data_IF_853546996769
#
_entry.id   IF_853546996769
#
_cell.length_a   1.000
_cell.length_b   1.000
_cell.length_c   1.000
_cell.angle_alpha   90.00
_cell.angle_beta   90.00
_cell.angle_gamma   90.00
#
_symmetry.space_group_name_H-M   'P 1'
#
loop_
_entity.id
_entity.type
_entity.pdbx_description
1 polymer ?
#
# COMPACT_ATOMS: atom_id res chain seq x y z
N UNK A 1 18.77 -48.15 6.88
CA UNK A 1 18.01 -47.44 5.85
C UNK A 1 17.38 -46.21 6.58
N UNK A 2 17.96 -45.58 5.67
CA UNK A 2 17.08 -43.89 6.44
C UNK A 2 15.61 -43.75 6.40
N UNK A 3 15.69 -44.02 5.45
CA UNK A 3 13.66 -44.39 4.57
C UNK A 3 12.97 -45.01 5.82
N UNK A 4 13.76 -46.00 5.77
CA UNK A 4 12.84 -46.51 6.79
C UNK A 4 12.94 -46.26 8.04
N UNK A 5 14.39 -45.72 8.69
CA UNK A 5 13.59 -44.90 10.34
C UNK A 5 13.24 -43.89 10.09
N UNK A 6 13.45 -42.95 8.82
CA UNK A 6 12.81 -41.97 8.83
C UNK A 6 11.31 -41.71 8.28
N UNK A 7 10.55 -42.34 8.26
CA UNK A 7 9.46 -42.37 7.07
C UNK A 7 8.82 -41.26 6.67
N UNK A 8 8.77 -40.25 7.59
CA UNK A 8 8.08 -38.86 7.76
C UNK A 8 9.22 -37.49 7.28
N UNK A 9 10.20 -38.03 6.96
CA UNK A 9 11.20 -36.81 6.89
C UNK A 9 11.39 -35.86 5.64
N UNK A 10 11.56 -34.79 5.81
CA UNK A 10 11.59 -34.31 3.94
C UNK A 10 12.65 -34.64 3.14
N UNK A 11 11.82 -34.96 2.02
CA UNK A 11 12.53 -35.10 1.13
C UNK A 11 12.87 -33.82 0.06
N UNK A 12 13.79 -33.80 -0.02
CA UNK A 12 14.43 -32.66 -0.80
C UNK A 12 15.25 -33.03 -2.48
N UNK A 13 13.59 -33.48 -2.70
CA UNK A 13 14.20 -34.47 -4.73
C UNK A 13 14.38 -33.24 -5.73
N UNK A 14 14.41 -32.01 -5.25
CA UNK A 14 14.90 -31.00 -6.17
C UNK A 14 16.84 -30.70 -5.82
N UNK A 15 16.91 -31.39 -4.97
CA UNK A 15 18.74 -30.97 -4.66
C UNK A 15 19.18 -31.95 -5.89
N UNK A 16 20.64 -31.54 -6.07
CA UNK A 16 21.47 -32.12 -6.86
C UNK A 16 22.21 -33.20 -6.57
N UNK A 17 22.31 -33.02 -4.89
CA UNK A 17 23.09 -33.68 -3.94
C UNK A 17 22.70 -33.66 -2.92
N UNK A 18 22.64 -34.66 -2.14
CA UNK A 18 22.13 -34.80 -0.76
C UNK A 18 22.38 -33.53 0.21
N UNK A 19 21.94 -33.03 0.60
CA UNK A 19 22.19 -31.64 1.74
C UNK A 19 23.06 -32.47 3.06
N UNK A 20 24.29 -31.97 3.04
CA UNK A 20 24.82 -32.59 3.98
C UNK A 20 24.80 -31.25 5.58
N UNK A 21 25.40 -32.14 6.86
CA UNK A 21 25.28 -31.27 7.99
C UNK A 21 25.61 -30.08 7.71
N UNK A 22 27.16 -29.64 6.92
CA UNK A 22 27.96 -28.94 6.81
C UNK A 22 27.34 -27.72 6.19
N UNK A 23 26.21 -28.41 5.43
CA UNK A 23 25.81 -27.37 4.04
C UNK A 23 24.01 -26.77 4.61
N UNK A 24 23.84 -27.81 5.52
CA UNK A 24 22.61 -27.67 6.31
C UNK A 24 22.07 -26.03 6.45
N UNK A 25 23.18 -25.66 7.48
CA UNK A 25 22.68 -24.03 7.86
C UNK A 25 22.66 -23.31 6.70
N UNK A 26 23.37 -23.03 5.60
CA UNK A 26 23.37 -22.32 4.52
C UNK A 26 22.11 -22.43 3.60
N UNK A 27 21.74 -23.58 4.02
CA UNK A 27 20.64 -23.87 2.54
C UNK A 27 19.02 -23.60 3.89
N UNK A 28 19.53 -24.04 4.57
CA UNK A 28 17.88 -23.22 5.84
C UNK A 28 17.81 -21.92 5.49
N UNK A 29 18.99 -21.07 5.60
CA UNK A 29 19.34 -19.68 6.04
C UNK A 29 18.68 -18.69 4.11
N UNK A 30 18.91 -19.71 2.99
CA UNK A 30 18.27 -19.59 1.62
C UNK A 30 16.67 -19.62 1.97
N UNK A 31 16.46 -20.22 2.26
CA UNK A 31 14.99 -21.16 2.44
C UNK A 31 14.47 -19.59 3.10
N UNK A 32 14.98 -19.03 4.35
CA UNK A 32 14.71 -18.16 5.15
C UNK A 32 14.71 -16.54 4.30
N UNK A 33 16.09 -16.81 3.29
CA UNK A 33 15.98 -14.96 2.80
C UNK A 33 14.74 -15.12 1.81
N UNK A 34 14.45 -16.20 1.46
CA UNK A 34 13.02 -16.26 0.34
C UNK A 34 11.99 -15.96 1.21
N UNK A 35 11.63 -16.28 2.37
CA UNK A 35 10.21 -15.82 2.91
C UNK A 35 10.47 -14.88 3.28
N UNK A 36 11.86 -14.16 3.69
CA UNK A 36 11.86 -12.74 3.90
C UNK A 36 11.54 -11.87 2.90
N UNK A 37 11.51 -12.58 1.33
CA UNK A 37 11.45 -11.50 0.49
C UNK A 37 12.51 -11.14 -0.32
N UNK A 38 13.32 -11.98 0.07
CA UNK A 38 15.02 -11.59 -1.01
C UNK A 38 14.64 -12.36 -2.04
N UNK A 39 15.15 -12.00 -3.31
CA UNK A 39 15.57 -13.13 -4.37
C UNK A 39 15.18 -14.28 -4.27
N UNK A 40 14.68 -15.23 -4.88
CA UNK A 40 14.67 -16.28 -5.27
C UNK A 40 15.82 -17.44 -5.77
N UNK A 41 16.27 -18.40 -4.86
CA UNK A 41 17.06 -19.17 -5.49
C UNK A 41 16.87 -20.67 -5.52
N UNK A 42 17.74 -21.37 -6.22
CA UNK A 42 17.67 -22.70 -6.18
C UNK A 42 17.57 -23.50 -5.35
N UNK A 43 18.53 -23.22 -4.65
CA UNK A 43 18.72 -23.93 -2.82
C UNK A 43 17.45 -23.63 -2.09
N UNK A 44 16.94 -22.35 -2.17
CA UNK A 44 15.40 -22.20 -1.33
C UNK A 44 14.45 -22.77 -1.72
N UNK A 45 14.28 -22.94 -2.95
CA UNK A 45 13.38 -23.62 -3.35
C UNK A 45 13.43 -25.03 -3.32
N UNK A 46 14.49 -25.49 -3.39
CA UNK A 46 14.91 -27.36 -3.22
C UNK A 46 14.05 -27.41 -1.41
N UNK A 47 14.53 -26.35 -0.53
CA UNK A 47 14.40 -26.62 0.92
C UNK A 47 12.78 -26.20 0.80
N UNK A 48 12.48 -25.29 0.36
CA UNK A 48 11.20 -25.06 0.77
C UNK A 48 9.84 -26.51 0.41
N UNK A 49 10.12 -26.56 -1.04
CA UNK A 49 9.20 -27.64 -1.88
C UNK A 49 9.70 -29.14 -0.97
N UNK A 50 11.33 -29.41 -0.10
CA UNK A 50 11.27 -30.38 0.45
C UNK A 50 10.22 -30.96 1.72
N UNK A 51 10.25 -28.95 2.32
CA UNK A 51 9.21 -29.07 3.95
C UNK A 51 7.76 -28.92 3.20
N UNK A 52 7.31 -29.14 1.76
CA UNK A 52 6.15 -28.67 1.33
C UNK A 52 5.66 -27.45 2.08
N UNK A 53 6.28 -26.53 1.84
CA UNK A 53 6.12 -25.16 2.09
C UNK A 53 5.41 -24.26 0.81
N UNK A 54 5.78 -25.01 -0.54
CA UNK A 54 4.97 -24.29 -0.79
C UNK A 54 4.02 -24.36 -2.17
N UNK A 55 3.05 -23.86 -2.27
CA UNK A 55 1.81 -24.17 -3.41
C UNK A 55 2.42 -24.14 -5.04
N UNK A 56 1.11 -25.12 -5.28
CA UNK A 56 1.37 -24.90 -7.00
C UNK A 56 1.69 -23.57 -7.85
N UNK A 57 1.64 -22.74 -7.32
CA UNK A 57 2.17 -21.20 -7.60
C UNK A 57 3.47 -20.85 -7.31
N UNK A 58 4.25 -21.81 -6.62
CA UNK A 58 5.48 -21.96 -5.91
C UNK A 58 5.17 -20.24 -4.85
N UNK A 59 4.39 -20.01 -3.79
CA UNK A 59 3.94 -19.32 -3.12
C UNK A 59 3.97 -20.04 -2.22
N UNK A 60 4.31 -19.52 -0.76
CA UNK A 60 4.95 -20.04 0.40
C UNK A 60 3.23 -20.38 1.16
N UNK A 61 3.21 -21.58 1.43
CA UNK A 61 1.30 -21.67 1.89
C UNK A 61 1.96 -22.81 3.23
N UNK A 62 2.20 -22.33 4.07
CA UNK A 62 2.90 -23.38 5.59
C UNK A 62 1.63 -24.21 5.95
N UNK A 63 0.70 -23.86 5.63
CA UNK A 63 -0.41 -24.93 5.98
C UNK A 63 -0.55 -26.40 4.93
N UNK A 64 -0.02 -26.16 3.70
CA UNK A 64 0.18 -27.64 3.53
C UNK A 64 1.34 -28.48 3.73
N UNK A 65 1.94 -27.93 4.43
CA UNK A 65 3.51 -28.53 5.27
C UNK A 65 2.53 -29.62 6.35
N UNK A 66 2.76 -30.92 6.59
CA UNK A 66 2.66 -31.59 7.81
C UNK A 66 3.69 -30.91 8.94
N UNK A 67 4.57 -30.53 8.51
CA UNK A 67 5.63 -30.06 9.84
C UNK A 67 5.02 -28.88 10.11
N UNK A 68 4.58 -27.97 9.29
CA UNK A 68 4.12 -26.56 9.79
C UNK A 68 2.36 -26.60 10.84
N UNK A 69 1.82 -27.59 9.67
CA UNK A 69 0.54 -28.14 10.97
C UNK A 69 0.87 -28.25 11.78
N UNK A 70 1.78 -29.15 12.78
CA UNK A 70 2.26 -30.03 13.56
C UNK A 70 2.77 -29.44 14.56
N UNK A 71 3.63 -28.17 14.13
CA UNK A 71 4.10 -27.10 15.21
C UNK A 71 2.77 -26.45 15.70
N UNK A 72 2.02 -25.80 14.83
CA UNK A 72 1.08 -25.10 14.91
C UNK A 72 -0.14 -25.66 16.16
N UNK A 73 -0.15 -27.01 15.14
CA UNK A 73 -1.19 -27.95 16.62
C UNK A 73 -0.72 -27.68 18.05
N UNK A 74 0.86 -27.67 18.01
CA UNK A 74 1.33 -27.78 19.74
C UNK A 74 1.18 -26.44 20.17
N UNK A 75 0.98 -25.01 19.20
CA UNK A 75 0.42 -23.91 20.13
C UNK A 75 -0.64 -24.03 20.33
N UNK A 76 -1.68 -24.48 19.27
CA UNK A 76 -3.40 -24.59 19.61
C UNK A 76 -3.71 -25.46 20.61
N UNK A 77 -3.08 -26.64 20.62
CA UNK A 77 -3.75 -27.18 22.09
C UNK A 77 -3.28 -26.67 23.41
N UNK A 78 -2.67 -25.42 23.36
CA UNK A 78 -2.72 -24.85 24.86
C UNK A 78 -3.75 -23.74 24.06
N UNK A 79 -3.97 -23.21 26.07
CA UNK A 79 -4.28 -22.10 26.06
C UNK A 79 -4.35 -20.56 25.12
N UNK A 80 -4.88 -19.60 25.61
CA UNK A 80 -4.56 -18.29 24.07
C UNK A 80 -3.40 -17.81 24.55
N UNK A 81 -3.19 -17.77 25.93
CA UNK A 81 -2.05 -16.74 26.35
C UNK A 81 -0.60 -17.53 26.81
N UNK A 82 -0.85 -18.67 26.11
CA UNK A 82 0.26 -19.72 26.69
C UNK A 82 1.27 -19.77 24.73
N UNK A 83 2.38 -20.20 25.64
CA UNK A 83 3.37 -20.23 24.24
C UNK A 83 4.04 -21.67 24.48
N UNK A 84 4.46 -22.05 23.48
CA UNK A 84 5.37 -23.28 23.14
C UNK A 84 6.81 -22.45 23.19
N UNK A 85 7.92 -23.29 24.12
CA UNK A 85 8.93 -22.88 24.18
C UNK A 85 9.81 -23.82 23.64
N UNK A 86 11.45 -23.38 23.17
CA UNK A 86 11.73 -24.26 22.42
C UNK A 86 12.13 -26.02 22.68
N UNK A 87 12.34 -26.25 24.46
CA UNK A 87 12.83 -27.41 24.67
C UNK A 87 11.25 -28.32 24.69
N UNK A 88 10.39 -27.70 24.10
CA UNK A 88 8.89 -28.08 24.20
C UNK A 88 9.04 -29.25 22.82
N UNK A 89 9.71 -28.39 21.82
CA UNK A 89 10.21 -28.70 19.73
C UNK A 89 11.07 -29.39 19.93
N UNK A 90 12.40 -28.91 20.68
CA UNK A 90 13.45 -29.83 20.23
C UNK A 90 13.91 -30.45 21.51
N UNK A 91 14.77 -31.99 21.38
CA UNK A 91 14.86 -32.69 22.04
C UNK A 91 16.43 -32.70 21.92
N UNK A 92 17.78 -33.07 22.74
CA UNK A 92 18.57 -33.82 22.71
C UNK A 92 18.60 -35.22 22.77
N UNK A 93 18.40 -35.86 21.16
CA UNK A 93 18.53 -37.02 21.26
C UNK A 93 20.19 -37.31 21.49
N UNK A 94 21.15 -37.24 21.29
CA UNK A 94 22.37 -37.60 21.76
C UNK A 94 23.13 -36.50 22.55
N UNK A 95 24.04 -36.70 23.89
CA UNK A 95 25.34 -35.90 24.52
C UNK A 95 26.62 -36.18 23.67
N UNK A 96 27.75 -35.24 24.59
CA UNK A 96 28.89 -35.41 24.04
C UNK A 96 29.69 -34.31 23.39
N UNK A 97 30.70 -34.14 23.06
CA UNK A 97 31.34 -32.99 22.45
C UNK A 97 30.61 -32.53 21.30
N UNK A 98 29.80 -32.68 20.71
CA UNK A 98 28.98 -32.57 19.94
C UNK A 98 27.27 -32.96 20.02
N UNK A 99 26.86 -32.14 20.71
CA UNK A 99 25.24 -32.43 21.10
C UNK A 99 24.30 -32.76 19.69
N UNK A 100 23.11 -33.52 19.37
CA UNK A 100 22.61 -34.10 18.50
C UNK A 100 21.20 -33.43 19.08
N UNK A 101 20.55 -32.36 18.38
CA UNK A 101 19.56 -31.80 18.82
C UNK A 101 18.19 -32.32 17.43
N UNK A 102 17.15 -32.50 17.97
CA UNK A 102 15.90 -32.77 16.81
C UNK A 102 14.52 -32.71 17.46
N UNK A 103 14.03 -31.89 16.57
CA UNK A 103 12.52 -32.40 16.74
C UNK A 103 11.82 -33.42 17.27
N UNK A 104 10.77 -33.41 18.72
CA UNK A 104 10.22 -34.68 18.66
C UNK A 104 9.76 -35.71 18.17
N UNK A 105 8.96 -35.08 16.90
CA UNK A 105 7.96 -36.13 16.24
C UNK A 105 8.52 -36.31 14.56
N UNK A 106 8.66 -36.06 13.45
CA UNK A 106 9.19 -35.69 12.77
C UNK A 106 11.65 -35.77 12.10
N UNK A 107 11.97 -35.64 13.86
CA UNK A 107 13.23 -35.72 14.26
C UNK A 107 13.79 -34.50 12.75
N UNK A 108 13.33 -33.42 12.76
CA UNK A 108 14.00 -32.45 12.01
C UNK A 108 15.17 -32.16 12.90
N UNK A 109 15.92 -31.08 12.33
CA UNK A 109 17.23 -30.47 12.85
C UNK A 109 16.83 -28.93 13.32
N UNK A 110 17.13 -28.51 14.15
CA UNK A 110 16.71 -27.06 14.10
C UNK A 110 16.44 -25.94 13.27
N UNK A 111 17.41 -26.28 12.84
CA UNK A 111 17.55 -25.32 11.44
C UNK A 111 15.98 -25.53 10.48
N UNK A 112 16.19 -26.76 9.90
CA UNK A 112 14.34 -26.92 9.23
C UNK A 112 13.21 -26.59 10.32
N UNK A 113 13.16 -26.89 11.46
CA UNK A 113 12.87 -26.26 12.42
C UNK A 113 12.29 -24.66 12.34
N UNK A 114 13.06 -23.64 12.19
CA UNK A 114 13.50 -22.44 12.12
C UNK A 114 12.79 -22.12 10.76
N UNK A 115 12.74 -22.62 9.49
CA UNK A 115 12.39 -22.11 8.38
C UNK A 115 10.89 -22.73 8.42
N UNK A 116 10.76 -23.92 9.22
CA UNK A 116 8.85 -23.79 8.95
C UNK A 116 8.36 -23.03 9.67
N UNK A 117 8.90 -22.52 11.18
CA UNK A 117 8.74 -21.91 12.24
C UNK A 117 8.06 -19.83 11.52
N UNK A 118 9.49 -19.77 10.43
CA UNK A 118 9.53 -18.39 9.81
C UNK A 118 8.34 -18.47 8.99
N UNK A 119 8.01 -19.53 8.14
CA UNK A 119 6.92 -20.04 7.30
C UNK A 119 5.67 -19.27 7.89
N UNK A 120 5.39 -20.17 9.03
CA UNK A 120 4.32 -19.62 10.15
C UNK A 120 4.34 -18.00 9.91
N UNK A 121 5.22 -17.67 10.55
CA UNK A 121 5.72 -16.00 10.70
C UNK A 121 5.00 -15.20 9.46
N UNK A 122 5.40 -15.55 8.41
CA UNK A 122 5.44 -15.19 7.27
C UNK A 122 3.54 -15.10 6.93
N UNK A 123 3.18 -16.09 7.18
CA UNK A 123 1.89 -16.13 6.54
C UNK A 123 1.00 -15.41 7.68
N UNK A 124 1.36 -15.42 9.32
CA UNK A 124 0.95 -14.92 10.23
C UNK A 124 0.39 -16.07 10.99
N UNK A 125 0.44 -16.79 10.80
CA UNK A 125 0.07 -17.85 11.99
C UNK A 125 0.59 -17.93 13.62
N UNK A 126 1.98 -17.40 13.87
CA UNK A 126 2.63 -17.22 14.75
C UNK A 126 3.14 -16.27 14.83
N UNK A 127 3.42 -16.03 16.04
CA UNK A 127 5.05 -15.11 16.46
C UNK A 127 5.71 -15.32 17.16
N UNK A 128 6.95 -15.28 16.68
CA UNK A 128 8.32 -16.05 16.76
C UNK A 128 9.18 -14.74 18.03
N UNK A 129 8.96 -15.41 18.82
CA UNK A 129 10.55 -15.24 19.80
C UNK A 129 11.82 -15.92 20.05
N UNK A 130 12.56 -14.52 20.05
CA UNK A 130 14.36 -14.60 19.57
C UNK A 130 14.83 -14.09 20.99
N UNK A 131 15.58 -14.85 21.38
CA UNK A 131 16.83 -14.39 22.59
C UNK A 131 15.85 -14.02 24.16
N UNK A 132 14.45 -13.76 23.99
CA UNK A 132 13.71 -13.10 25.03
C UNK A 132 13.21 -12.16 24.96
N UNK A 133 13.95 -11.10 23.84
CA UNK A 133 13.73 -10.08 23.73
C UNK A 133 13.20 -9.26 22.22
N UNK A 134 13.29 -10.06 21.19
CA UNK A 134 13.17 -9.67 19.93
C UNK A 134 11.57 -10.95 19.35
N UNK A 135 10.88 -10.21 19.08
CA UNK A 135 9.65 -10.94 18.15
C UNK A 135 9.90 -10.56 16.57
N UNK A 136 9.37 -11.84 15.97
CA UNK A 136 9.23 -11.96 14.57
C UNK A 136 7.88 -12.21 14.26
N UNK A 137 7.30 -10.94 13.41
CA UNK A 137 5.79 -11.23 13.16
C UNK A 137 5.40 -11.01 11.35
N UNK A 138 4.50 -11.26 11.70
CA UNK A 138 4.11 -11.23 9.75
C UNK A 138 5.00 -9.89 8.98
N UNK A 139 4.33 -8.62 9.93
CA UNK A 139 5.25 -7.71 9.63
C UNK A 139 6.60 -7.15 9.66
N UNK A 140 7.06 -7.89 10.33
CA UNK A 140 8.74 -7.59 10.89
C UNK A 140 9.72 -9.16 10.43
N UNK A 141 9.04 -10.28 9.92
CA UNK A 141 9.27 -11.68 9.45
C UNK A 141 10.93 -11.19 8.15
N UNK A 142 11.07 -10.18 7.47
CA UNK A 142 12.38 -9.80 7.10
C UNK A 142 13.71 -9.53 7.52
N UNK A 143 13.39 -9.34 8.69
CA UNK A 143 14.51 -8.88 9.67
C UNK A 143 15.06 -10.47 10.08
N UNK A 144 14.55 -11.76 9.68
CA UNK A 144 15.24 -12.81 9.68
C UNK A 144 16.67 -12.69 8.70
N UNK A 145 16.21 -12.51 7.78
CA UNK A 145 17.09 -12.20 6.79
C UNK A 145 19.06 -12.22 6.76
N UNK A 146 18.98 -11.34 7.88
CA UNK A 146 20.46 -11.35 8.38
C UNK A 146 20.53 -11.47 9.52
N UNK A 147 20.11 -12.43 10.36
CA UNK A 147 20.12 -12.71 11.61
C UNK A 147 20.91 -14.32 11.29
N UNK A 148 22.17 -14.58 11.91
CA UNK A 148 22.77 -16.10 12.20
C UNK A 148 21.31 -17.09 12.31
N UNK A 149 22.20 -18.42 11.71
CA UNK A 149 20.64 -19.46 11.76
C UNK A 149 20.81 -20.12 12.85
N UNK A 150 22.26 -19.74 13.88
CA UNK A 150 22.04 -20.45 14.98
C UNK A 150 20.92 -19.84 16.06
N UNK A 151 20.89 -18.55 15.59
CA UNK A 151 19.93 -17.45 16.54
C UNK A 151 18.47 -17.75 16.33
N UNK A 152 18.43 -18.08 15.03
CA UNK A 152 17.00 -18.81 14.76
C UNK A 152 16.39 -19.94 15.15
N UNK A 153 17.44 -20.89 15.29
CA UNK A 153 17.60 -22.19 15.62
C UNK A 153 17.52 -22.33 17.00
N UNK A 154 17.95 -21.43 17.95
CA UNK A 154 17.74 -21.48 19.47
C UNK A 154 16.46 -19.83 19.91
N UNK A 155 15.50 -20.29 18.66
CA UNK A 155 14.43 -19.56 19.08
C UNK A 155 14.06 -19.51 20.65
N UNK A 156 13.15 -18.47 21.52
CA UNK A 156 12.60 -19.25 23.19
C UNK A 156 11.79 -19.44 23.13
N UNK A 157 10.33 -19.41 22.22
CA UNK A 157 9.16 -19.43 22.46
C UNK A 157 8.66 -18.80 21.09
N UNK A 158 7.24 -19.66 20.53
CA UNK A 158 6.24 -19.21 19.66
C UNK A 158 5.15 -18.82 20.53
N UNK A 159 4.29 -18.13 20.14
CA UNK A 159 2.83 -17.63 20.25
C UNK A 159 1.77 -17.76 19.41
N UNK A 160 0.51 -16.83 19.82
CA UNK A 160 0.07 -16.51 18.95
C UNK A 160 -0.26 -15.28 18.73
N UNK A 161 -1.05 -15.38 17.46
CA UNK A 161 -0.53 -13.52 16.81
C UNK A 161 -1.58 -12.98 17.36
N UNK A 162 -1.58 -11.49 17.52
CA UNK A 162 -2.70 -10.95 17.85
C UNK A 162 -3.65 -10.61 17.37
N UNK A 163 -4.79 -10.62 17.95
CA UNK A 163 -6.27 -10.48 17.05
C UNK A 163 -6.74 -9.32 15.62
N UNK A 164 -6.89 -9.64 14.84
CA UNK A 164 -7.12 -8.52 13.97
C UNK A 164 -7.78 -7.32 14.11
N UNK A 165 -8.09 -6.36 14.27
CA UNK A 165 -8.76 -5.32 14.51
C UNK A 165 -9.25 -4.67 13.63
N UNK A 166 -10.58 -5.86 13.54
CA UNK A 166 -11.51 -5.88 12.36
C UNK A 166 -12.71 -4.57 12.14
N UNK A 167 -12.62 -4.05 13.36
CA UNK A 167 -13.64 -2.34 13.05
C UNK A 167 -12.82 -1.23 12.49
N UNK A 168 -11.54 -1.14 12.61
CA UNK A 168 -10.64 -0.20 11.94
C UNK A 168 -10.71 -0.67 11.05
N UNK A 169 -10.43 -1.61 10.50
CA UNK A 169 -10.14 -2.61 8.73
C UNK A 169 -11.18 -2.40 8.47
N UNK A 170 -12.37 -2.63 8.82
CA UNK A 170 -13.57 -2.24 7.93
C UNK A 170 -14.18 -0.73 8.26
N UNK A 171 -13.85 0.21 8.89
CA UNK A 171 -13.75 1.39 8.63
C UNK A 171 -13.13 1.68 7.12
N UNK A 172 -11.94 1.43 7.30
CA UNK A 172 -10.53 1.72 6.43
C UNK A 172 -11.40 1.11 4.90
N UNK A 173 -11.69 -0.12 4.70
CA UNK A 173 -12.98 -0.77 3.53
C UNK A 173 -13.43 -0.01 2.90
N UNK A 174 -14.38 -0.01 4.00
CA UNK A 174 -15.64 0.95 3.79
C UNK A 174 -15.40 2.33 3.13
N UNK A 175 -14.24 3.08 3.77
CA UNK A 175 -14.20 4.22 3.87
C UNK A 175 -13.15 4.45 1.92
N UNK A 176 -12.86 3.36 1.65
CA UNK A 176 -11.98 2.92 0.22
C UNK A 176 -13.01 2.73 -0.68
N UNK A 177 -14.42 2.67 -0.10
CA UNK A 177 -15.26 1.45 -0.88
C UNK A 177 -15.25 -0.02 -1.50
N UNK A 178 -14.51 -0.84 -0.75
CA UNK A 178 -13.52 -2.31 -0.73
C UNK A 178 -14.63 -3.13 -0.02
N UNK A 179 -14.91 -4.14 -0.21
CA UNK A 179 -15.70 -5.37 0.39
C UNK A 179 -15.48 -5.48 1.51
N UNK A 180 -16.01 -5.16 2.90
CA UNK A 180 -15.40 -5.02 4.18
C UNK A 180 -15.61 -6.57 4.51
N UNK A 181 -16.64 -7.38 3.56
CA UNK A 181 -17.51 -8.46 4.39
C UNK A 181 -15.88 -9.76 4.18
N UNK A 182 -15.04 -9.23 3.72
CA UNK A 182 -14.25 -10.40 3.15
C UNK A 182 -12.96 -10.49 4.20
N UNK A 183 -12.86 -9.56 5.47
CA UNK A 183 -11.98 -9.50 6.42
C UNK A 183 -12.52 -10.25 7.51
N UNK A 184 -13.84 -10.88 7.16
CA UNK A 184 -14.41 -11.44 8.59
C UNK A 184 -14.03 -13.19 8.48
N UNK A 185 -14.60 -13.82 7.26
CA UNK A 185 -13.26 -15.03 7.02
C UNK A 185 -12.32 -15.13 6.57
N UNK A 186 -11.46 -15.88 7.29
CA UNK A 186 -9.57 -15.85 7.39
C UNK A 186 -9.41 -16.84 6.07
N UNK A 187 -10.26 -17.61 5.15
CA UNK A 187 -10.02 -17.77 3.97
C UNK A 187 -10.27 -16.74 2.92
N UNK A 188 -10.87 -15.52 3.32
CA UNK A 188 -10.95 -14.73 2.15
C UNK A 188 -10.61 -13.63 1.98
N UNK A 189 -9.32 -13.37 3.13
CA UNK A 189 -8.80 -12.04 3.50
C UNK A 189 -7.43 -11.99 2.78
N UNK A 190 -7.20 -12.77 2.07
CA UNK A 190 -6.37 -13.34 1.00
C UNK A 190 -6.66 -12.24 0.03
N UNK A 191 -8.21 -12.50 -0.71
CA UNK A 191 -8.91 -12.00 -1.47
C UNK A 191 -9.10 -10.09 -1.12
N UNK A 192 -9.52 -10.10 0.40
CA UNK A 192 -9.56 -8.90 0.90
C UNK A 192 -8.19 -7.91 0.73
N UNK A 193 -6.73 -8.64 1.03
CA UNK A 193 -5.22 -8.15 1.14
C UNK A 193 -5.58 -7.63 -0.92
N UNK A 194 -5.52 -8.78 -1.65
CA UNK A 194 -5.39 -8.32 -3.19
C UNK A 194 -6.35 -6.91 -3.27
N UNK A 195 -7.43 -6.70 -3.37
CA UNK A 195 -8.47 -6.10 -3.89
C UNK A 195 -7.99 -4.12 -3.11
N UNK A 196 -7.65 -4.53 -1.50
CA UNK A 196 -6.42 -3.44 -1.10
C UNK A 196 -5.57 -2.85 -2.26
N UNK A 197 -4.33 -3.87 -2.66
CA UNK A 197 -3.43 -3.55 -2.66
C UNK A 197 -3.43 -2.86 -4.69
N UNK A 198 -4.65 -3.73 -5.22
CA UNK A 198 -4.71 -3.21 -6.42
C UNK A 198 -5.51 -1.93 -6.28
N UNK A 199 -6.08 -1.07 -5.31
CA UNK A 199 -6.79 0.14 -5.11
C UNK A 199 -5.56 1.16 -4.79
N UNK A 200 -4.38 0.78 -3.70
CA UNK A 200 -3.26 0.98 -3.42
C UNK A 200 -2.77 1.67 -4.27
N UNK A 201 -2.01 0.29 -5.56
CA UNK A 201 -1.63 0.88 -6.66
C UNK A 201 -1.71 1.15 -8.10
N UNK A 202 -3.54 1.06 -7.96
CA UNK A 202 -4.04 2.68 -8.59
C UNK A 202 -3.99 3.79 -8.02
N UNK A 203 -4.43 4.14 -6.92
CA UNK A 203 -4.56 5.08 -6.42
C UNK A 203 -3.28 6.63 -6.01
N UNK A 204 -2.24 5.49 -5.85
CA UNK A 204 -0.84 6.43 -4.81
C UNK A 204 -0.71 6.95 -6.36
N UNK A 205 -0.19 6.63 -7.44
CA UNK A 205 0.50 7.09 -8.70
C UNK A 205 -0.30 8.42 -9.08
N UNK A 206 -1.27 8.49 -9.38
CA UNK A 206 -3.01 9.56 -9.15
C UNK A 206 -2.47 10.67 -8.46
N UNK A 207 -2.52 9.85 -7.05
CA UNK A 207 -2.36 11.27 -5.71
C UNK A 207 -0.91 11.78 -6.44
N UNK A 208 0.05 10.89 -6.61
CA UNK A 208 1.68 11.72 -6.86
C UNK A 208 1.40 12.63 -8.11
N UNK A 209 0.70 12.29 -9.38
CA UNK A 209 0.55 12.80 -10.36
C UNK A 209 -0.62 14.23 -10.24
N UNK A 210 -1.37 14.10 -9.37
CA UNK A 210 -1.86 15.44 -8.84
C UNK A 210 -1.37 16.50 -7.93
N UNK A 211 -0.50 15.82 -7.39
CA UNK A 211 0.52 16.56 -6.26
C UNK A 211 1.34 17.63 -6.98
N UNK A 212 1.48 16.61 -8.47
CA UNK A 212 3.01 17.57 -9.16
C UNK A 212 1.74 18.86 -9.95
N UNK A 213 0.82 18.41 -10.48
CA UNK A 213 -0.18 19.49 -11.18
C UNK A 213 -0.28 20.70 -10.07
N UNK A 214 -0.80 20.52 -8.60
CA UNK A 214 -1.14 21.20 -8.17
C UNK A 214 0.20 21.92 -8.10
N UNK A 215 1.37 21.84 -7.54
CA UNK A 215 2.80 22.59 -7.73
C UNK A 215 2.79 23.44 -8.88
N UNK A 216 2.46 22.36 -10.19
CA UNK A 216 2.70 23.57 -11.45
C UNK A 216 1.75 24.73 -11.65
N UNK A 217 0.49 24.01 -10.76
CA UNK A 217 -0.91 25.01 -11.23
C UNK A 217 -1.74 24.69 -12.15
N UNK A 218 -2.69 24.72 -12.17
CA UNK A 218 -3.65 24.97 -13.37
C UNK A 218 -4.20 26.20 -13.56
N UNK A 219 -4.10 26.18 -14.75
CA UNK A 219 -4.45 27.47 -15.97
C UNK A 219 -6.03 27.01 -16.83
N UNK A 220 -6.63 27.72 -16.62
CA UNK A 220 -8.25 27.67 -17.98
C UNK A 220 -8.17 29.34 -18.59
N UNK A 221 -8.56 28.94 -19.44
CA UNK A 221 -8.73 30.73 -20.05
C UNK A 221 -7.35 31.70 -20.06
N UNK A 222 -6.80 31.37 -19.94
CA UNK A 222 -5.11 31.83 -19.83
C UNK A 222 -5.33 32.68 -18.43
N UNK A 223 -5.98 31.80 -17.59
CA UNK A 223 -5.65 32.51 -15.65
C UNK A 223 -5.35 31.29 -15.15
N UNK A 224 -4.92 31.86 -13.66
CA UNK A 224 -4.77 30.64 -12.72
C UNK A 224 -5.79 30.20 -12.29
N UNK A 225 -6.41 29.16 -12.09
CA UNK A 225 -7.17 28.67 -10.56
C UNK A 225 -6.68 29.23 -9.31
N UNK A 226 -5.43 28.89 -9.32
CA UNK A 226 -4.42 29.33 -8.22
C UNK A 226 -4.72 31.05 -7.47
N UNK A 227 -4.60 31.03 -6.69
CA UNK A 227 -4.32 32.72 -5.95
C UNK A 227 -3.63 33.06 -5.13
N UNK A 228 -2.94 32.37 -4.86
CA UNK A 228 -1.64 32.70 -4.07
C UNK A 228 -0.43 32.63 -4.86
N UNK A 229 -0.31 32.29 -6.64
CA UNK A 229 0.60 32.95 -7.11
C UNK A 229 0.79 34.31 -7.46
N UNK A 230 1.49 35.23 -7.20
CA UNK A 230 1.35 36.57 -7.59
C UNK A 230 1.72 36.66 -8.80
N UNK A 231 1.17 37.13 -9.77
CA UNK A 231 1.68 37.36 -11.28
C UNK A 231 3.03 38.70 -10.51
N UNK A 232 4.70 38.57 -10.67
CA UNK A 232 5.23 39.47 -10.75
C UNK A 232 5.47 39.66 -12.10
N UNK A 233 4.68 40.65 -12.72
CA UNK A 233 5.14 41.28 -13.93
C UNK A 233 6.14 42.45 -13.84
N UNK A 234 7.48 42.89 -13.98
CA UNK A 234 8.57 43.63 -13.95
C UNK A 234 8.13 44.74 -15.24
N UNK A 235 7.84 45.55 -14.87
CA UNK A 235 7.61 46.91 -15.73
C UNK A 235 8.41 47.94 -14.70
N UNK A 236 9.69 48.74 -15.72
CA UNK A 236 10.75 49.66 -15.17
C UNK A 236 11.20 49.36 -13.73
N UNK A 237 11.75 48.08 -13.40
CA UNK A 237 12.03 47.81 -12.46
C UNK A 237 11.15 48.58 -10.74
N UNK A 238 10.00 48.24 -11.26
CA UNK A 238 9.00 48.55 -9.88
C UNK A 238 8.21 47.00 -9.95
N UNK A 239 8.12 46.95 -9.10
CA UNK A 239 7.31 44.93 -8.71
C UNK A 239 6.00 46.05 -8.36
N UNK A 240 5.10 46.11 -9.49
CA UNK A 240 3.29 46.54 -9.47
C UNK A 240 2.93 44.75 -8.87
N UNK A 241 1.91 44.46 -7.99
CA UNK A 241 1.51 43.80 -7.99
C UNK A 241 0.10 43.87 -9.01
N UNK A 242 -0.24 43.28 -9.64
CA UNK A 242 -1.29 43.79 -10.73
C UNK A 242 -2.72 42.97 -10.32
N UNK A 243 -2.75 41.95 -9.49
CA UNK A 243 -3.99 41.31 -9.54
C UNK A 243 -4.73 41.91 -8.14
N UNK A 244 -5.73 42.37 -7.87
CA UNK A 244 -7.09 42.52 -7.21
C UNK A 244 -7.26 40.68 -6.41
N UNK A 245 -7.19 40.54 -5.74
CA UNK A 245 -8.18 38.78 -4.92
C UNK A 245 -9.28 38.85 -5.60
N UNK A 246 -9.56 37.85 -6.27
CA UNK A 246 -10.90 37.63 -7.22
C UNK A 246 -12.06 37.01 -5.50
N UNK A 247 -13.12 37.28 -5.89
CA UNK A 247 -14.22 36.81 -4.73
C UNK A 247 -13.80 35.64 -3.94
N UNK A 248 -13.52 34.91 -5.03
CA UNK A 248 -13.34 33.60 -4.22
C UNK A 248 -11.36 33.05 -4.38
N UNK A 249 -11.28 33.22 -3.29
CA UNK A 249 -9.58 32.44 -3.13
C UNK A 249 -9.44 31.03 -3.13
N UNK A 250 -8.10 30.44 -4.37
CA UNK A 250 -8.00 28.81 -3.64
C UNK A 250 -6.69 29.30 -3.89
N UNK A 251 -5.89 28.57 -2.52
CA UNK A 251 -4.84 28.49 -2.80
C UNK A 251 -3.82 26.93 -3.00
N UNK A 252 -3.03 26.91 -2.99
CA UNK A 252 -2.31 25.44 -3.13
C UNK A 252 -1.95 24.60 -1.63
N UNK A 253 -2.22 25.29 -0.30
CA UNK A 253 -2.54 25.36 0.95
C UNK A 253 -3.54 25.01 1.29
N UNK A 254 -4.40 24.98 0.86
CA UNK A 254 -5.79 24.92 0.60
C UNK A 254 -6.15 23.23 0.36
N UNK A 255 -4.94 22.48 -0.63
CA UNK A 255 -5.05 21.24 -0.93
C UNK A 255 -3.83 20.44 -0.69
N UNK A 256 -2.64 21.00 -0.58
CA UNK A 256 -1.46 20.31 -0.47
C UNK A 256 -1.36 19.43 0.66
N UNK A 257 -1.97 19.74 2.15
CA UNK A 257 -1.95 19.01 2.76
C UNK A 257 -2.66 17.78 2.77
N UNK A 258 -4.06 18.06 1.88
CA UNK A 258 -4.91 16.42 1.80
C UNK A 258 -4.25 16.03 0.89
N UNK A 259 -3.60 16.21 -0.32
CA UNK A 259 -2.96 15.29 -1.08
C UNK A 259 -1.80 14.32 -0.02
N UNK A 260 -0.73 15.01 0.77
CA UNK A 260 -0.14 14.58 1.63
C UNK A 260 -0.23 13.36 2.37
N UNK A 261 -1.64 14.01 3.03
CA UNK A 261 -2.11 13.46 3.79
C UNK A 261 -2.78 11.86 3.17
N UNK A 262 -3.34 11.96 2.39
CA UNK A 262 -3.72 10.42 1.34
C UNK A 262 -2.54 9.66 0.92
N UNK A 263 -1.59 10.21 0.53
CA UNK A 263 -0.23 9.53 -0.85
C UNK A 263 0.01 9.16 0.78
N UNK A 264 0.64 9.57 1.91
CA UNK A 264 0.97 8.80 3.14
C UNK A 264 0.13 7.22 3.70
N UNK A 265 -1.19 7.66 3.28
CA UNK A 265 -1.81 6.72 3.77
C UNK A 265 -2.03 5.85 3.07
N UNK A 266 -2.11 5.71 1.81
CA UNK A 266 -1.92 4.97 0.69
C UNK A 266 -0.98 3.92 0.48
N UNK A 267 0.53 4.93 1.05
CA UNK A 267 1.72 3.76 1.79
C UNK A 267 1.47 3.32 2.95
N UNK A 268 1.40 4.05 3.51
CA UNK A 268 0.86 2.70 5.18
C UNK A 268 0.17 1.34 4.67
N UNK A 269 -0.98 1.80 3.82
CA UNK A 269 -1.24 0.70 3.21
C UNK A 269 -1.17 -0.26 2.57
N UNK A 270 0.40 0.06 1.89
CA UNK A 270 0.49 -0.36 0.86
C UNK A 270 1.67 -1.96 1.55
N UNK A 271 1.93 -1.26 3.08
CA UNK A 271 2.55 -2.45 3.48
C UNK A 271 1.85 -3.71 4.10
N UNK A 272 0.63 -3.67 4.27
CA UNK A 272 -0.33 -4.62 4.28
C UNK A 272 -0.99 -5.49 3.36
N UNK A 273 0.04 -6.53 2.73
CA UNK A 273 0.34 -6.99 1.83
C UNK A 273 0.49 -8.29 1.56
N UNK A 274 -0.01 -8.79 3.19
CA UNK A 274 -1.03 -10.31 2.91
C UNK A 274 -1.35 -10.26 3.97
N UNK A 275 -2.17 -11.50 4.40
CA UNK A 275 -3.71 -11.55 5.41
C UNK A 275 -2.95 -11.53 7.22
N UNK A 276 -1.74 -12.23 7.57
CA UNK A 276 -0.79 -12.07 8.43
C UNK A 276 -0.92 -10.59 8.83
N UNK A 277 -0.06 -9.53 8.21
CA UNK A 277 0.26 -8.19 8.01
C UNK A 277 -1.07 -7.47 8.68
N UNK A 278 -2.42 -7.85 8.28
CA UNK A 278 -3.32 -7.24 8.31
C UNK A 278 -3.27 -7.29 10.37
N UNK A 279 -2.98 -8.12 11.44
CA UNK A 279 -3.19 -7.72 12.39
C UNK A 279 -1.91 -6.77 12.96
N UNK A 280 -1.01 -6.49 12.48
CA UNK A 280 -0.57 -5.39 12.85
C UNK A 280 -0.33 -4.11 12.83
N UNK A 281 -1.77 -4.05 12.45
CA UNK A 281 -2.36 -2.85 12.14
C UNK A 281 -2.10 -1.24 12.62
N UNK A 282 -0.98 -0.88 12.43
CA UNK A 282 -0.66 0.72 13.55
C UNK A 282 -1.64 2.06 13.29
N UNK A 283 -2.24 1.84 11.89
CA UNK A 283 -3.47 3.08 12.48
C UNK A 283 -4.50 2.99 13.29
N UNK A 284 -4.71 4.17 13.80
CA UNK A 284 -6.09 4.29 14.97
C UNK A 284 -6.99 4.88 14.01
N UNK A 285 -8.05 4.30 14.60
CA UNK A 285 -9.80 4.87 14.05
C UNK A 285 -9.85 6.61 13.43
N UNK A 286 -9.47 7.19 14.41
CA UNK A 286 -8.79 8.46 14.61
C UNK A 286 -8.13 8.79 13.42
N UNK A 287 -7.15 8.27 13.27
CA UNK A 287 -6.09 8.59 12.17
C UNK A 287 -6.81 7.99 10.20
N UNK A 288 -7.40 6.64 10.45
CA UNK A 288 -8.11 6.01 9.88
C UNK A 288 -9.57 7.43 9.37
N UNK A 289 -10.34 7.81 9.72
CA UNK A 289 -11.30 8.69 9.88
C UNK A 289 -10.55 9.61 8.79
N UNK A 290 -9.81 10.43 9.46
CA UNK A 290 -9.43 11.58 8.65
C UNK A 290 -8.69 11.70 7.65
N UNK A 291 -7.78 10.10 7.54
CA UNK A 291 -7.42 10.15 5.82
C UNK A 291 -8.38 9.69 5.14
N UNK A 292 -10.07 9.32 5.58
CA UNK A 292 -10.81 9.04 4.36
C UNK A 292 -10.84 10.27 4.57
N UNK A 293 -11.35 11.44 4.87
CA UNK A 293 -12.05 12.97 4.60
C UNK A 293 -11.15 13.15 4.00
N UNK A 294 -10.32 13.70 4.24
CA UNK A 294 -8.60 13.82 2.99
C UNK A 294 -8.98 13.40 2.17
N UNK A 295 -8.74 12.10 1.94
CA UNK A 295 -9.11 11.47 0.02
C UNK A 295 -10.55 11.63 -0.26
N UNK A 296 -11.63 12.04 0.33
CA UNK A 296 -12.70 12.94 -0.39
C UNK A 296 -12.41 14.06 -0.88
N UNK A 297 -11.81 14.91 0.23
CA UNK A 297 -10.96 16.62 -1.06
C UNK A 297 -10.30 15.84 -1.94
N UNK A 298 -9.19 15.11 -1.74
CA UNK A 298 -8.77 14.63 -2.91
C UNK A 298 -9.35 14.16 -4.60
N UNK A 299 -10.63 13.56 -4.28
CA UNK A 299 -11.25 12.99 -4.71
C UNK A 299 -12.47 14.37 -5.70
N UNK A 300 -12.73 15.45 -4.64
CA UNK A 300 -12.76 16.49 -5.26
C UNK A 300 -11.86 16.90 -5.86
N UNK A 301 -11.12 17.42 -5.65
CA UNK A 301 -10.32 17.95 -6.52
C UNK A 301 -9.78 17.24 -7.80
N UNK A 302 -9.69 16.24 -8.10
CA UNK A 302 -9.73 15.18 -9.40
C UNK A 302 -11.07 15.85 -10.38
N UNK A 303 -12.20 15.92 -9.60
CA UNK A 303 -13.37 16.38 -10.47
C UNK A 303 -13.20 17.82 -10.65
N UNK A 304 -12.81 18.72 -10.56
CA UNK A 304 -12.34 19.84 -10.61
C UNK A 304 -11.31 20.01 -11.92
N UNK A 305 -10.30 18.97 -11.77
CA UNK A 305 -9.22 18.73 -12.84
C UNK A 305 -9.65 18.33 -14.02
N UNK A 306 -11.05 17.42 -13.87
CA UNK A 306 -11.62 17.11 -15.10
C UNK A 306 -12.44 17.68 -15.96
N UNK A 307 -12.70 18.73 -14.71
CA UNK A 307 -13.39 20.21 -15.24
C UNK A 307 -12.67 20.91 -16.38
N UNK A 308 -11.56 21.08 -16.02
CA UNK A 308 -10.22 21.96 -16.42
C UNK A 308 -10.10 21.65 -17.86
N UNK A 309 -9.80 20.45 -17.75
CA UNK A 309 -9.28 19.35 -19.03
C UNK A 309 -10.31 19.34 -19.81
N UNK A 310 -11.65 19.39 -19.44
CA UNK A 310 -12.64 19.10 -20.61
C UNK A 310 -13.26 20.82 -20.78
N UNK A 311 -12.90 21.46 -20.36
CA UNK A 311 -13.10 23.22 -21.23
C UNK A 311 -12.06 23.68 -21.64
N UNK A 312 -10.38 23.34 -21.58
CA UNK A 312 -9.87 23.49 -22.24
C UNK A 312 -9.33 23.97 -23.67
N UNK A 313 -10.07 23.22 -24.46
CA UNK A 313 -10.03 23.15 -25.78
C UNK A 313 -10.55 24.73 -25.89
N UNK A 314 -11.53 24.86 -25.64
CA UNK A 314 -12.92 25.66 -25.86
C UNK A 314 -12.39 27.40 -25.01
N UNK A 315 -12.01 27.04 -23.72
CA UNK A 315 -11.50 28.21 -23.03
C UNK A 315 -9.85 28.28 -24.22
N UNK A 316 -9.38 27.95 -24.71
CA UNK A 316 -8.31 28.04 -25.86
C UNK A 316 -8.44 29.15 -26.59
N UNK A 317 -9.69 28.34 -27.27
CA UNK A 317 -10.41 29.11 -28.57
C UNK A 317 -10.91 30.84 -28.50
N UNK A 318 -11.63 31.05 -27.36
CA UNK A 318 -12.52 32.12 -26.98
C UNK A 318 -11.27 32.94 -26.29
N UNK A 319 -10.15 32.63 -25.63
CA UNK A 319 -9.09 33.64 -25.30
C UNK A 319 -8.11 33.90 -26.68
N UNK A 320 -8.24 33.21 -27.37
CA UNK A 320 -7.53 33.68 -29.16
C UNK A 320 -8.22 34.77 -29.58
N UNK A 321 -9.44 34.23 -29.69
CA UNK A 321 -10.84 35.04 -30.38
C UNK A 321 -11.05 36.53 -29.91
N UNK A 322 -10.66 36.56 -28.32
CA UNK A 322 -10.51 38.01 -27.52
C UNK A 322 -9.29 38.76 -27.90
N UNK A 323 -8.42 38.10 -28.15
CA UNK A 323 -6.92 39.40 -28.28
C UNK A 323 -7.29 39.41 -30.09
N UNK A 324 -8.01 39.37 -30.86
CA UNK A 324 -8.03 39.97 -32.31
C UNK A 324 -9.13 40.89 -32.05
N UNK A 325 -9.89 41.51 -31.30
CA UNK A 325 -10.98 42.26 -30.67
C UNK A 325 -10.55 43.36 -29.23
N UNK A 326 -10.96 44.69 -29.98
CA UNK A 326 -10.68 45.97 -28.91
C UNK A 326 -10.90 45.24 -27.64
N UNK A 327 -10.75 45.65 -26.16
CA UNK A 327 -11.15 45.76 -25.31
C UNK A 327 -12.41 45.99 -24.54
N UNK A 328 -12.94 47.07 -25.38
CA UNK A 328 -14.37 47.95 -25.01
C UNK A 328 -15.72 46.51 -25.64
N UNK A 329 -15.33 46.17 -26.97
CA UNK A 329 -15.99 45.26 -27.31
C UNK A 329 -16.89 44.47 -26.09
N UNK A 330 -18.37 44.50 -26.62
CA UNK A 330 -19.33 43.70 -25.76
C UNK A 330 -18.84 41.98 -25.90
N UNK A 331 -18.52 42.02 -26.83
CA UNK A 331 -18.70 39.91 -26.49
C UNK A 331 -17.17 39.84 -25.84
N UNK A 332 -16.32 40.36 -26.11
CA UNK A 332 -15.30 40.43 -24.95
C UNK A 332 -15.14 40.96 -23.77
N UNK A 333 -16.34 41.68 -23.19
CA UNK A 333 -16.85 42.30 -22.02
C UNK A 333 -17.55 40.71 -21.48
N UNK A 334 -18.27 40.45 -22.53
CA UNK A 334 -18.99 39.41 -21.95
C UNK A 334 -17.98 37.74 -21.81
N UNK A 335 -17.29 37.95 -22.34
CA UNK A 335 -16.33 36.69 -22.41
C UNK A 335 -15.32 37.03 -20.67
N UNK A 336 -15.15 38.13 -20.72
CA UNK A 336 -14.31 38.23 -19.63
C UNK A 336 -15.02 37.89 -18.50
N UNK A 337 -16.74 38.14 -18.14
CA UNK A 337 -17.48 37.98 -16.98
C UNK A 337 -17.58 35.95 -17.04
N UNK A 338 -17.78 35.73 -18.20
CA UNK A 338 -18.28 34.45 -18.11
C UNK A 338 -16.81 33.42 -17.98
N UNK A 339 -15.20 33.83 -18.11
CA UNK A 339 -13.97 33.73 -17.24
C UNK A 339 -13.90 33.28 -15.70
N UNK A 340 -14.78 34.56 -15.40
CA UNK A 340 -14.72 35.20 -13.91
C UNK A 340 -15.59 34.14 -13.47
N UNK A 341 -16.88 34.17 -13.92
CA UNK A 341 -17.66 33.13 -12.96
C UNK A 341 -17.08 31.96 -13.08
N UNK A 342 -16.50 30.93 -14.36
CA UNK A 342 -16.06 29.77 -14.16
C UNK A 342 -15.28 29.60 -12.91
N UNK A 343 -14.03 30.62 -13.06
CA UNK A 343 -12.98 30.07 -12.54
C UNK A 343 -13.29 30.54 -10.52
N UNK A 344 -14.60 30.92 -10.50
CA UNK A 344 -14.88 31.31 -9.42
C UNK A 344 -15.73 30.53 -8.60
N UNK A 345 -16.19 29.77 -9.55
CA UNK A 345 -17.23 28.77 -9.54
C UNK A 345 -16.04 27.50 -9.41
N UNK A 346 -15.36 26.97 -10.22
CA UNK A 346 -14.32 26.06 -10.09
C UNK A 346 -13.48 26.06 -8.59
N UNK A 347 -13.17 27.08 -8.29
CA UNK A 347 -12.72 27.60 -7.00
C UNK A 347 -13.59 27.13 -5.79
N UNK A 348 -14.46 27.43 -6.05
CA UNK A 348 -15.65 27.37 -4.92
C UNK A 348 -15.96 25.60 -4.69
N UNK A 349 -15.67 24.77 -5.93
CA UNK A 349 -15.95 23.48 -6.13
C UNK A 349 -14.33 22.94 -5.64
N UNK A 350 -13.59 23.43 -5.89
CA UNK A 350 -12.37 23.35 -5.27
C UNK A 350 -12.32 23.19 -2.96
N UNK A 351 -12.76 24.48 -2.85
CA UNK A 351 -12.94 24.12 -1.25
C UNK A 351 -14.06 23.28 -0.55
N UNK A 352 -15.45 23.03 -1.50
CA UNK A 352 -16.27 22.14 -1.51
C UNK A 352 -17.33 22.74 -1.30
N UNK A 353 -17.63 24.08 -1.98
CA UNK A 353 -18.47 25.15 -1.34
C UNK A 353 -19.53 25.50 -2.94
N UNK A 354 -19.36 24.77 -4.09
CA UNK A 354 -20.29 24.33 -5.01
C UNK A 354 -19.89 22.88 -5.80
N UNK A 355 -20.69 22.90 -6.60
CA UNK A 355 -20.96 21.81 -7.43
C UNK A 355 -20.81 22.07 -8.69
N UNK A 356 -19.81 21.86 -9.65
CA UNK A 356 -19.95 22.13 -11.03
C UNK A 356 -20.23 21.31 -12.04
N UNK A 357 -20.68 21.60 -13.13
CA UNK A 357 -21.26 20.66 -14.28
C UNK A 357 -20.26 20.89 -15.21
N UNK A 358 -19.56 20.64 -15.94
CA UNK A 358 -18.30 20.43 -16.90
C UNK A 358 -19.27 20.93 -18.00
N UNK A 359 -20.28 19.74 -18.16
CA UNK A 359 -21.50 19.61 -19.34
C UNK A 359 -21.93 20.92 -19.57
N UNK A 360 -22.58 21.61 -18.63
CA UNK A 360 -22.87 23.01 -18.32
C UNK A 360 -22.18 23.95 -19.03
N UNK A 361 -20.80 24.34 -18.30
CA UNK A 361 -20.44 25.20 -18.69
C UNK A 361 -19.76 24.97 -20.35
N UNK A 362 -19.26 23.64 -20.91
CA UNK A 362 -19.67 23.35 -22.03
C UNK A 362 -20.26 23.98 -22.86
N UNK A 363 -21.27 23.77 -22.71
CA UNK A 363 -22.43 24.26 -23.40
C UNK A 363 -22.73 26.13 -23.82
N UNK A 364 -22.37 26.41 -22.36
CA UNK A 364 -21.93 28.08 -22.22
C UNK A 364 -21.39 28.32 -23.08
N UNK A 365 -19.56 27.94 -22.90
CA UNK A 365 -18.84 28.08 -23.40
C UNK A 365 -19.10 27.92 -25.52
N UNK A 366 -19.53 27.08 -25.72
CA UNK A 366 -20.08 26.92 -26.92
C UNK A 366 -21.15 27.95 -27.44
N UNK A 367 -22.19 28.22 -26.67
CA UNK A 367 -23.05 29.16 -27.14
C UNK A 367 -21.87 30.62 -28.02
N UNK A 368 -20.80 31.16 -26.23
CA UNK A 368 -20.10 31.79 -26.79
C UNK A 368 -20.07 32.40 -28.20
N UNK A 369 -18.91 31.15 -28.60
CA UNK A 369 -18.08 30.46 -29.65
C UNK A 369 -19.06 30.99 -30.50
N UNK A 370 -20.20 30.44 -30.87
CA UNK A 370 -21.27 30.51 -31.83
C UNK A 370 -21.28 32.02 -31.85
N UNK A 371 -21.58 32.61 -31.13
CA UNK A 371 -22.01 34.48 -31.32
C UNK A 371 -20.55 35.05 -31.82
N UNK A 372 -19.33 34.74 -31.16
CA UNK A 372 -17.99 35.33 -32.25
C UNK A 372 -18.53 35.27 -33.63
N UNK A 373 -18.76 33.74 -33.45
CA UNK A 373 -18.05 33.82 -35.72
C UNK A 373 -19.65 34.08 -36.27
N UNK A 374 -20.84 34.47 -35.58
CA UNK A 374 -21.75 35.16 -36.36
C UNK A 374 -21.50 36.32 -36.48
N UNK A 375 -20.72 37.28 -35.27
CA UNK A 375 -20.81 38.87 -35.28
C UNK A 375 -19.38 38.82 -36.45
N UNK A 376 -18.58 38.32 -36.04
CA UNK A 376 -16.89 38.64 -36.46
C UNK A 376 -16.43 37.56 -37.58
N UNK A 377 -17.11 36.13 -38.09
CA UNK A 377 -16.27 35.30 -38.98
C UNK A 377 -17.13 35.42 -40.06
#
# INVERSE_FOLDING_TARGET
NFGEEYPNYPAFRLAREPISEVARPVSAMEAIRHIGGRQRTNLAITVLSGLNLLDDDERVKPLGSPYARYLLELLLAKGETLVVNHGEVIDQVAGGLQPIYKEAHFKLEPEWVAVVLLALVYDGHIVLNLGGTEELDAGTVERATVKAIADLSEFRFYKRPRSLPLVIWQQIFDGLGLQSGLLRDENERDGAVRTLQQLVQRELPDVVQLQAQVNRGFTLWNAPLFTDRLDLRSQDGTVVSHSALPGITLSTTDILPALRATKDFLEKLGRYNTAGKLRNLTITAAEAHDAINYRKQVDRIKKVVAVVDQLQAIASYLSEASVLLPAADPWVTEAQTLRRELLNALRAMAKGDATVSGATWQQTLEALKERYRTQYA
#
